data_IF_111985666057
#
_entry.id   IF_111985666057
#
_cell.length_a   1.000
_cell.length_b   1.000
_cell.length_c   1.000
_cell.angle_alpha   90.00
_cell.angle_beta   90.00
_cell.angle_gamma   90.00
#
_symmetry.space_group_name_H-M   'P 1'
#
loop_
_entity.id
_entity.type
_entity.pdbx_description
1 polymer ?
#
# COMPACT_ATOMS: atom_id res chain seq x y z
N UNK A 1 3.63 10.82 -15.78
CA UNK A 1 4.39 10.98 -14.89
C UNK A 1 3.89 11.85 -13.88
N UNK A 2 3.98 11.38 -12.48
CA UNK A 2 3.24 11.93 -11.82
C UNK A 2 4.47 13.23 -11.08
N UNK A 3 3.56 14.76 -10.59
CA UNK A 3 4.51 15.30 -10.22
C UNK A 3 5.17 14.77 -8.87
N UNK A 4 5.55 15.74 -8.84
CA UNK A 4 6.22 15.82 -6.70
C UNK A 4 5.24 16.41 -6.45
N UNK A 5 4.21 16.99 -6.58
CA UNK A 5 3.19 17.48 -5.71
C UNK A 5 2.36 16.42 -5.21
N UNK A 6 1.35 15.92 -6.28
CA UNK A 6 1.06 14.41 -6.18
C UNK A 6 1.65 13.83 -5.43
N UNK A 7 3.09 13.41 -6.03
CA UNK A 7 3.49 12.07 -4.69
C UNK A 7 3.54 12.18 -3.48
N UNK A 8 3.72 13.25 -3.21
CA UNK A 8 4.13 13.93 -1.68
C UNK A 8 2.39 14.06 -1.04
N UNK A 9 1.43 14.25 -1.95
CA UNK A 9 0.16 13.73 -1.24
C UNK A 9 -0.16 12.54 -1.30
N UNK A 10 0.36 11.95 -2.45
CA UNK A 10 -0.25 10.68 -1.63
C UNK A 10 0.46 9.87 -0.99
N UNK A 11 1.73 9.64 -0.82
CA UNK A 11 2.25 9.14 0.08
C UNK A 11 1.44 10.12 1.58
N UNK A 12 1.08 11.29 1.61
CA UNK A 12 0.55 12.11 3.10
C UNK A 12 -0.60 10.74 3.40
N UNK A 13 -1.26 10.68 2.21
CA UNK A 13 -2.64 9.89 2.35
C UNK A 13 -2.51 8.79 3.15
N UNK A 14 -1.28 7.78 2.31
CA UNK A 14 -1.03 6.40 2.93
C UNK A 14 -0.36 6.53 4.37
N UNK A 15 0.66 7.26 4.74
CA UNK A 15 1.43 8.00 5.64
C UNK A 15 0.15 8.09 6.89
N UNK A 16 -1.30 9.04 6.70
CA UNK A 16 -2.45 9.02 7.71
C UNK A 16 -3.22 7.75 8.05
N UNK A 17 -2.73 6.92 7.13
CA UNK A 17 -3.60 5.80 7.72
C UNK A 17 -4.65 5.69 6.19
N UNK A 18 -5.10 6.72 5.81
CA UNK A 18 -6.57 6.68 4.38
C UNK A 18 -5.69 5.68 3.36
N UNK A 19 -5.49 4.74 3.50
CA UNK A 19 -5.52 3.96 2.54
C UNK A 19 -6.38 3.32 1.34
N UNK A 20 -7.64 3.18 1.62
CA UNK A 20 -8.68 2.91 0.63
C UNK A 20 -8.98 4.88 0.15
N UNK A 21 -8.98 5.61 1.18
CA UNK A 21 -9.20 6.56 0.10
C UNK A 21 -8.08 6.66 -1.05
N UNK A 22 -6.65 7.19 -0.55
CA UNK A 22 -5.56 7.28 -1.09
C UNK A 22 -5.58 6.36 -2.25
N UNK A 23 -6.39 5.33 -2.63
CA UNK A 23 -6.90 4.19 -3.69
C UNK A 23 -7.85 5.09 -4.68
N UNK A 24 -8.94 5.44 -3.78
CA UNK A 24 -10.15 5.90 -4.52
C UNK A 24 -9.55 7.85 -5.38
N UNK A 25 -8.21 8.40 -5.01
CA UNK A 25 -7.85 9.55 -5.49
C UNK A 25 -6.81 9.04 -6.36
N UNK A 26 -5.81 8.18 -6.08
CA UNK A 26 -4.93 8.07 -6.77
C UNK A 26 -4.34 7.13 -7.78
N UNK A 27 -5.37 6.63 -8.07
CA UNK A 27 -5.34 5.12 -9.23
C UNK A 27 -6.48 5.42 -9.94
N UNK A 28 -5.80 4.62 -11.13
CA UNK A 28 -7.08 4.63 -12.51
C UNK A 28 -8.15 3.45 -12.17
N UNK A 29 -8.92 3.96 -12.85
CA UNK A 29 -10.30 2.95 -12.80
C UNK A 29 -10.17 1.89 -13.04
N UNK A 30 -9.20 0.87 -13.75
CA UNK A 30 -9.07 -0.13 -13.92
C UNK A 30 -7.51 -0.59 -13.63
N UNK A 31 -6.98 -0.39 -12.64
CA UNK A 31 -5.65 -0.10 -12.16
C UNK A 31 -5.50 -1.71 -11.43
N UNK A 32 -4.44 -2.44 -11.96
CA UNK A 32 -3.96 -3.20 -11.08
C UNK A 32 -3.27 -3.36 -9.78
N UNK A 33 -3.45 -4.16 -8.92
CA UNK A 33 -2.36 -4.27 -7.89
C UNK A 33 -1.59 -6.31 -7.94
N UNK A 34 -0.33 -6.61 -7.75
CA UNK A 34 -0.07 -7.55 -7.59
C UNK A 34 0.57 -7.47 -6.30
N UNK A 35 0.73 -9.14 -6.15
CA UNK A 35 1.50 -9.15 -4.27
C UNK A 35 2.44 -10.52 -5.56
N UNK A 36 4.04 -9.57 -4.94
CA UNK A 36 4.77 -10.29 -6.02
C UNK A 36 4.88 -10.97 -7.17
N UNK A 37 4.54 -12.26 -7.15
CA UNK A 37 4.57 -12.91 -8.60
C UNK A 37 2.93 -13.83 -8.94
N UNK A 38 2.11 -13.43 -7.46
CA UNK A 38 0.82 -13.63 -7.71
C UNK A 38 0.05 -13.09 -9.55
N UNK A 39 -1.14 -13.66 -9.38
CA UNK A 39 -2.69 -13.22 -10.33
C UNK A 39 -2.65 -11.90 -9.78
N UNK A 40 -2.42 -10.66 -10.57
CA UNK A 40 -3.04 -9.16 -10.33
C UNK A 40 -4.43 -9.29 -10.46
N UNK A 41 -5.09 -8.41 -9.05
CA UNK A 41 -6.60 -7.89 -8.90
C UNK A 41 -6.60 -6.84 -9.81
N UNK A 42 -7.41 -6.88 -10.75
CA UNK A 42 -8.20 -5.38 -11.58
C UNK A 42 -9.22 -4.83 -10.94
N UNK A 43 -9.36 -3.60 -10.69
CA UNK A 43 -10.71 -2.76 -10.85
C UNK A 43 -10.40 -1.66 -9.59
N UNK A 44 -10.33 -0.22 -9.52
CA UNK A 44 -10.34 0.76 -8.17
C UNK A 44 -11.15 0.32 -7.31
N UNK A 45 -12.38 -0.15 -7.64
CA UNK A 45 -13.52 -0.42 -6.67
C UNK A 45 -13.16 -1.82 -5.72
N UNK A 46 -12.59 -2.54 -6.51
CA UNK A 46 -12.35 -4.14 -5.97
C UNK A 46 -10.92 -3.85 -4.97
N UNK A 47 -10.53 -2.90 -5.11
CA UNK A 47 -8.90 -2.59 -4.18
C UNK A 47 -9.32 -1.78 -3.49
N UNK A 48 -10.42 -0.84 -3.19
CA UNK A 48 -10.93 -0.07 -1.99
C UNK A 48 -11.79 -1.13 -1.39
N UNK A 49 -12.24 -1.67 -2.18
CA UNK A 49 -13.17 -2.43 -1.24
C UNK A 49 -12.28 -3.78 -0.30
N UNK A 50 -11.16 -3.85 -0.65
CA UNK A 50 -10.29 -4.90 -0.38
C UNK A 50 -9.45 -4.25 0.78
N UNK A 51 -9.17 -3.00 1.08
CA UNK A 51 -8.69 -2.11 1.61
C UNK A 51 -10.11 -1.93 3.16
N UNK A 52 -10.70 -1.25 2.30
CA UNK A 52 -11.81 -1.16 3.45
C UNK A 52 -11.91 -2.68 5.02
N UNK A 53 -11.96 -3.66 4.18
CA UNK A 53 -12.19 -5.21 4.47
C UNK A 53 -10.75 -5.37 5.46
N UNK A 54 -9.56 -4.91 5.11
CA UNK A 54 -8.22 -5.09 5.91
C UNK A 54 -8.57 -4.16 6.97
N UNK A 55 -8.97 -2.73 6.89
CA UNK A 55 -8.84 -1.89 8.28
C UNK A 55 -9.90 -2.67 9.02
N UNK A 56 -10.99 -2.73 8.64
CA UNK A 56 -11.86 -3.23 9.34
C UNK A 56 -11.34 -4.16 10.52
N UNK A 57 -10.84 -4.94 10.32
CA UNK A 57 -9.75 -5.82 11.53
C UNK A 57 -9.04 -5.57 12.03
N UNK A 58 -8.44 -4.25 11.78
CA UNK A 58 -7.44 -3.82 12.47
C UNK A 58 -7.51 -2.30 13.62
N UNK A 59 -6.73 -2.73 14.90
CA UNK A 59 -7.14 -1.72 16.41
C UNK A 59 -6.26 -0.63 16.02
N UNK A 60 -4.85 -0.67 15.45
CA UNK A 60 -3.77 0.55 15.51
C UNK A 60 -3.02 0.37 14.12
N UNK A 61 -2.77 1.18 13.30
CA UNK A 61 -2.08 1.26 11.76
C UNK A 61 -1.26 2.40 12.17
N UNK A 62 0.25 1.75 11.83
CA UNK A 62 1.39 2.67 11.34
C UNK A 62 1.65 2.51 9.92
N UNK A 63 1.74 3.63 9.29
CA UNK A 63 2.41 3.62 8.26
C UNK A 63 3.30 4.53 7.69
N UNK A 64 4.71 4.04 7.09
CA UNK A 64 5.69 5.13 6.91
C UNK A 64 6.36 4.63 5.80
N UNK A 65 6.66 5.65 5.18
CA UNK A 65 7.20 5.78 3.90
C UNK A 65 8.80 5.84 4.06
N UNK A 66 9.85 5.33 3.86
CA UNK A 66 10.79 5.22 3.73
C UNK A 66 12.04 5.54 2.98
N UNK A 67 12.14 7.15 2.84
CA UNK A 67 13.03 8.01 1.74
C UNK A 67 14.39 7.16 1.29
N UNK A 68 14.78 7.54 0.37
CA UNK A 68 14.33 8.29 -0.74
C UNK A 68 13.59 7.33 -1.71
N UNK A 69 12.34 8.36 -2.44
CA UNK A 69 11.66 7.82 -3.40
C UNK A 69 12.14 7.71 -4.49
N UNK A 70 12.34 6.57 -5.52
CA UNK A 70 12.79 6.40 -6.79
C UNK A 70 11.55 6.80 -7.72
N UNK A 71 12.00 7.25 -8.45
CA UNK A 71 11.63 8.30 -10.06
C UNK A 71 12.21 7.78 -11.48
N UNK A 72 11.59 7.41 -12.28
CA UNK A 72 12.41 7.08 -13.65
C UNK A 72 11.41 7.01 -14.40
N UNK A 73 10.88 8.27 -15.20
CA UNK A 73 9.27 8.64 -16.23
C UNK A 73 8.71 8.17 -15.11
N UNK A 74 7.31 7.46 -15.79
CA UNK A 74 6.37 6.91 -15.42
C UNK A 74 6.22 5.99 -14.23
N UNK A 75 7.89 5.24 -14.20
CA UNK A 75 7.90 4.76 -12.67
C UNK A 75 8.24 5.06 -11.54
N UNK A 76 7.68 4.80 -10.36
CA UNK A 76 8.11 4.89 -9.06
C UNK A 76 7.96 3.83 -7.80
N UNK A 77 9.24 3.85 -7.39
CA UNK A 77 9.17 2.88 -6.61
C UNK A 77 9.18 3.71 -4.80
N UNK A 78 8.82 3.11 -4.21
CA UNK A 78 8.22 3.26 -2.68
C UNK A 78 8.78 2.42 -1.57
N UNK A 79 9.45 2.46 -0.63
CA UNK A 79 9.90 1.87 0.63
C UNK A 79 8.63 1.84 1.18
N UNK A 80 7.63 0.86 1.82
CA UNK A 80 6.92 1.11 2.98
C UNK A 80 7.03 0.16 4.09
N UNK A 81 7.15 0.88 5.28
CA UNK A 81 6.79 0.27 6.73
C UNK A 81 5.90 0.28 7.02
N UNK A 82 4.82 -1.10 7.51
CA UNK A 82 3.49 -0.94 7.75
C UNK A 82 3.80 -2.14 8.79
N UNK A 83 2.54 -1.57 9.98
CA UNK A 83 2.83 -1.95 11.38
C UNK A 83 0.97 -2.37 11.87
N UNK A 84 0.36 -3.48 11.54
CA UNK A 84 -0.79 -3.32 11.79
C UNK A 84 -1.03 -4.59 13.14
N UNK A 85 -1.79 -3.87 13.94
CA UNK A 85 -2.29 -3.90 15.10
C UNK A 85 -3.67 -4.98 14.68
N UNK A 86 -3.92 -6.24 15.44
CA UNK A 86 -4.99 -6.84 14.68
C UNK A 86 -6.18 -6.48 16.10
N UNK A 87 -7.82 -6.65 15.92
CA UNK A 87 -7.99 -6.57 16.64
C UNK A 87 -8.85 -7.86 17.68
N UNK A 88 -7.65 -8.91 16.92
CA UNK A 88 -8.15 -10.74 17.64
C UNK A 88 -6.27 -10.56 18.51
N UNK A 89 -5.60 -9.10 18.67
CA UNK A 89 -4.35 -9.40 19.28
C UNK A 89 -2.76 -10.26 19.10
N UNK A 90 -3.09 -10.00 17.37
CA UNK A 90 -1.71 -10.39 16.92
C UNK A 90 -1.10 -9.37 16.19
N UNK A 91 -0.40 -9.12 15.72
CA UNK A 91 0.41 -8.38 14.84
C UNK A 91 1.33 -8.69 13.43
N UNK A 92 1.13 -7.78 12.50
CA UNK A 92 1.76 -8.00 11.10
C UNK A 92 2.82 -6.81 10.81
N UNK A 93 3.85 -6.64 11.00
CA UNK A 93 4.62 -5.93 10.57
C UNK A 93 5.30 -6.33 9.37
N UNK A 94 5.03 -5.32 8.33
CA UNK A 94 5.59 -5.34 6.75
C UNK A 94 6.54 -4.18 6.42
N UNK A 95 7.59 -4.86 5.74
CA UNK A 95 8.19 -4.00 4.60
C UNK A 95 8.03 -4.02 3.26
N UNK A 96 8.03 -3.50 2.87
CA UNK A 96 7.84 -3.83 1.04
C UNK A 96 8.06 -2.81 0.06
N UNK A 97 8.23 -3.04 -1.01
CA UNK A 97 8.41 -2.24 -2.05
C UNK A 97 7.28 -2.24 -3.01
N UNK A 98 6.75 -1.24 -3.30
CA UNK A 98 5.54 -0.47 -4.23
C UNK A 98 6.13 -0.15 -5.32
N UNK A 99 6.23 -0.87 -6.46
CA UNK A 99 6.34 -0.74 -8.26
C UNK A 99 5.32 -0.69 -8.97
N UNK A 100 5.55 0.76 -9.00
CA UNK A 100 3.98 1.71 -9.97
C UNK A 100 4.74 2.10 -11.00
N UNK A 101 3.70 1.88 -11.90
CA UNK A 101 3.22 2.34 -13.32
C UNK A 101 2.28 3.79 -13.05
N UNK A 102 2.34 4.90 -13.67
CA UNK A 102 1.82 5.84 -13.50
C UNK A 102 1.50 6.35 -14.89
N UNK A 103 -0.19 6.93 -15.09
CA UNK A 103 -0.72 7.30 -16.13
C UNK A 103 -1.02 8.73 -15.40
N UNK A 104 -0.79 10.08 -15.71
CA UNK A 104 -0.28 11.03 -15.23
C UNK A 104 -0.34 11.14 -13.89
N UNK A 105 -0.81 11.93 -13.11
CA UNK A 105 -1.53 11.95 -11.87
C UNK A 105 -2.12 10.34 -11.18
N UNK A 106 -1.80 9.17 -11.96
CA UNK A 106 -2.40 7.96 -10.97
C UNK A 106 -2.01 7.29 -11.82
N UNK A 107 -1.84 6.21 -10.58
CA UNK A 107 -1.02 4.63 -10.60
C UNK A 107 -2.03 3.83 -11.22
N UNK A 108 -1.52 3.22 -12.52
CA UNK A 108 -2.05 2.47 -13.43
C UNK A 108 -1.73 0.90 -13.00
N UNK A 109 -0.89 0.55 -12.12
CA UNK A 109 -0.64 -0.75 -12.20
C UNK A 109 0.87 -0.91 -10.95
N UNK A 110 0.66 -1.74 -9.75
CA UNK A 110 1.27 -1.57 -8.91
C UNK A 110 1.48 -3.05 -8.19
N UNK A 111 2.87 -3.43 -8.03
CA UNK A 111 3.38 -4.77 -7.56
C UNK A 111 3.69 -4.03 -6.43
N UNK A 112 3.92 -5.27 -5.41
CA UNK A 112 4.03 -4.97 -4.24
C UNK A 112 5.25 -6.03 -3.71
N UNK A 113 6.43 -5.77 -3.63
CA UNK A 113 7.40 -7.08 -3.82
C UNK A 113 7.75 -7.07 -1.76
N UNK A 114 7.65 -8.06 -1.58
CA UNK A 114 7.85 -8.16 -0.28
C UNK A 114 8.18 -9.98 0.11
N UNK A 115 8.55 -10.33 1.69
CA UNK A 115 8.83 -11.79 2.06
C UNK A 115 7.06 -11.90 2.53
N UNK A 116 6.46 -13.08 1.77
CA UNK A 116 5.75 -13.41 2.03
C UNK A 116 5.27 -13.76 3.61
N UNK A 117 6.40 -14.27 4.21
CA UNK A 117 6.61 -14.32 5.68
C UNK A 117 6.11 -13.74 6.61
N UNK A 118 6.17 -12.49 5.94
CA UNK A 118 5.53 -10.98 6.91
C UNK A 118 4.33 -11.15 7.20
N UNK A 119 3.53 -11.52 6.44
CA UNK A 119 1.71 -11.69 6.36
C UNK A 119 1.42 -12.41 7.37
N UNK A 120 1.79 -13.49 7.75
CA UNK A 120 1.47 -14.49 8.85
C UNK A 120 1.60 -13.69 10.48
N UNK A 121 0.66 -13.34 10.48
CA UNK A 121 0.45 -12.55 12.52
C UNK A 121 1.22 -13.15 13.44
N UNK A 122 1.68 -12.53 13.97
CA UNK A 122 2.58 -12.91 15.39
C UNK A 122 1.61 -12.74 16.44
N UNK A 123 1.26 -13.38 17.45
CA UNK A 123 0.35 -13.01 18.64
C UNK A 123 1.91 -12.22 19.77
N UNK A 124 1.17 -10.95 19.78
CA UNK A 124 1.73 -9.99 20.96
C UNK A 124 2.53 -10.87 22.01
N UNK A 125 4.05 -10.30 22.46
CA UNK A 125 4.29 -11.09 23.51
C UNK A 125 3.92 -10.63 24.95
N UNK A 126 3.26 -11.36 25.30
CA UNK A 126 2.22 -11.33 27.03
C UNK A 126 3.69 -10.91 28.00
N UNK A 127 3.71 -9.57 28.00
CA UNK A 127 4.54 -9.04 28.77
C UNK A 127 4.28 -8.48 30.41
#
# INVERSE_FOLDING_TARGET
MPTAETLERFIARVEANAHAEAVEEFYTEDASMQENQSTPRIGRDAHVANERTVLSKVKTLTSQCIRPIFVSGDRVVVRWIFRFEWLNGTVTHMEELAYQLWEGERIAEETFFYDPAQRVPKKLDPQ
#
